data_IF_931018366363
#
_entry.id   IF_931018366363
#
_cell.length_a   1.000
_cell.length_b   1.000
_cell.length_c   1.000
_cell.angle_alpha   90.00
_cell.angle_beta   90.00
_cell.angle_gamma   90.00
#
_symmetry.space_group_name_H-M   'P 1'
#
loop_
_entity.id
_entity.type
_entity.pdbx_description
1 polymer ?
#
# COMPACT_ATOMS: atom_id res chain seq x y z
N UNK A 1 -18.63 3.34 18.73
CA UNK A 1 -17.40 3.41 17.29
C UNK A 1 -18.65 2.62 16.27
N UNK A 2 -18.77 2.86 15.19
CA UNK A 2 -19.34 1.78 14.34
C UNK A 2 -18.14 0.86 14.06
N UNK A 3 -18.29 -0.61 14.57
CA UNK A 3 -17.20 -1.55 14.63
C UNK A 3 -17.47 -2.06 13.22
N UNK A 4 -15.86 -2.19 13.01
CA UNK A 4 -15.70 -2.69 11.81
C UNK A 4 -15.35 -4.36 12.26
N UNK A 5 -16.30 -5.05 11.47
CA UNK A 5 -16.10 -6.76 11.62
C UNK A 5 -15.03 -7.57 10.70
N UNK A 6 -13.60 -7.46 11.30
CA UNK A 6 -12.89 -7.76 10.25
C UNK A 6 -13.10 -9.30 9.78
N UNK A 7 -13.31 -10.26 10.52
CA UNK A 7 -14.24 -11.46 10.15
C UNK A 7 -14.90 -11.51 8.82
N UNK A 8 -15.93 -10.49 9.28
CA UNK A 8 -16.81 -10.87 7.89
C UNK A 8 -15.95 -9.99 6.79
N UNK A 9 -15.25 -9.13 6.79
CA UNK A 9 -14.53 -8.41 5.79
C UNK A 9 -13.49 -9.73 5.42
N UNK A 10 -12.71 -10.01 6.11
CA UNK A 10 -12.06 -11.56 5.02
C UNK A 10 -12.22 -12.44 4.59
N UNK A 11 -14.38 -12.51 4.45
CA UNK A 11 -14.73 -13.05 4.23
C UNK A 11 -15.32 -12.59 2.65
N UNK A 12 -14.95 -11.38 2.39
CA UNK A 12 -15.28 -10.90 1.08
C UNK A 12 -14.51 -11.40 -0.12
N UNK A 13 -15.17 -11.47 -1.10
CA UNK A 13 -14.54 -11.57 -2.42
C UNK A 13 -13.47 -10.96 -2.71
N UNK A 14 -12.15 -11.40 -2.94
CA UNK A 14 -11.10 -10.32 -3.34
C UNK A 14 -10.91 -10.13 -4.63
N UNK A 15 -10.27 -9.34 -5.07
CA UNK A 15 -10.12 -8.76 -6.58
C UNK A 15 -9.26 -9.93 -7.41
N UNK A 16 -10.63 -9.97 -8.15
CA UNK A 16 -9.59 -10.52 -9.59
C UNK A 16 -9.52 -9.51 -10.89
N UNK A 17 -8.48 -10.29 -11.58
CA UNK A 17 -7.97 -9.82 -13.17
C UNK A 17 -8.60 -8.42 -13.31
N UNK A 18 -8.82 -7.23 -13.72
CA UNK A 18 -9.21 -5.94 -14.16
C UNK A 18 -9.01 -5.26 -15.56
N UNK A 19 -9.30 -4.63 -16.46
CA UNK A 19 -9.02 -4.04 -17.60
C UNK A 19 -8.66 -2.86 -16.90
N UNK A 20 -7.12 -2.82 -17.65
CA UNK A 20 -6.31 -1.44 -17.98
C UNK A 20 -6.06 -1.18 -19.36
N UNK A 21 -7.56 -1.32 -19.97
CA UNK A 21 -7.64 -0.65 -21.88
C UNK A 21 -7.46 0.67 -21.37
N UNK A 22 -7.45 1.51 -20.72
CA UNK A 22 -7.74 2.83 -20.24
C UNK A 22 -6.20 3.32 -20.09
N UNK A 23 -5.69 2.80 -19.05
CA UNK A 23 -4.57 3.21 -19.03
C UNK A 23 -3.30 2.93 -19.80
N UNK A 24 -3.43 2.03 -20.80
CA UNK A 24 -2.52 1.88 -22.25
C UNK A 24 -2.81 2.70 -22.56
N UNK A 25 -4.52 3.76 -23.09
CA UNK A 25 -4.86 4.54 -24.07
C UNK A 25 -4.30 5.77 -23.41
N UNK A 26 -4.49 5.99 -22.32
CA UNK A 26 -4.18 7.45 -21.47
C UNK A 26 -2.93 7.87 -21.70
N UNK A 27 -1.85 6.01 -21.46
CA UNK A 27 -0.12 6.09 -21.76
C UNK A 27 0.27 6.35 -22.78
N UNK A 28 -0.42 5.91 -23.75
CA UNK A 28 0.20 6.20 -25.17
C UNK A 28 -0.37 7.95 -25.56
N UNK A 29 -1.37 8.25 -25.18
CA UNK A 29 -1.71 9.76 -25.38
C UNK A 29 -0.76 10.73 -24.63
N UNK A 30 0.07 10.32 -24.09
CA UNK A 30 1.39 11.20 -23.27
C UNK A 30 2.68 10.84 -24.14
N UNK A 31 2.92 10.10 -24.94
CA UNK A 31 3.95 9.26 -25.57
C UNK A 31 4.73 7.95 -25.04
N UNK A 32 4.05 7.71 -24.36
CA UNK A 32 4.75 6.21 -23.41
C UNK A 32 4.30 5.07 -24.19
N UNK A 33 5.23 5.12 -25.29
CA UNK A 33 5.13 3.71 -25.77
C UNK A 33 4.73 2.15 -25.54
N UNK A 34 4.26 1.32 -25.45
CA UNK A 34 3.81 -0.10 -25.06
C UNK A 34 4.85 -0.81 -25.66
N UNK A 35 5.66 -0.96 -24.58
CA UNK A 35 6.91 -2.32 -25.06
C UNK A 35 6.43 -3.52 -26.02
N UNK A 36 7.02 -4.32 -26.63
CA UNK A 36 6.59 -5.02 -27.53
C UNK A 36 6.09 -6.40 -26.19
N UNK A 37 6.71 -6.91 -25.44
CA UNK A 37 6.11 -7.79 -24.33
C UNK A 37 4.84 -7.52 -24.07
N UNK A 38 4.65 -6.25 -23.26
CA UNK A 38 3.11 -6.05 -22.53
C UNK A 38 1.85 -5.93 -23.82
N UNK A 39 2.51 -5.24 -24.90
CA UNK A 39 1.62 -5.42 -26.42
C UNK A 39 1.02 -6.42 -27.09
N UNK A 40 1.86 -7.77 -26.96
CA UNK A 40 1.33 -9.07 -26.75
C UNK A 40 0.79 -9.43 -25.93
N UNK A 41 1.18 -9.46 -24.28
CA UNK A 41 0.02 -9.67 -23.68
C UNK A 41 -1.30 -9.25 -23.22
N UNK A 42 -1.37 -7.89 -23.75
CA UNK A 42 -2.59 -7.24 -23.46
C UNK A 42 -3.68 -7.20 -24.63
N UNK A 43 -3.13 -7.94 -25.69
CA UNK A 43 -3.84 -7.86 -27.31
C UNK A 43 -4.98 -8.12 -27.00
N UNK A 44 -5.69 -8.93 -26.26
CA UNK A 44 -7.05 -9.90 -26.04
C UNK A 44 -7.83 -8.79 -25.46
N UNK A 45 -7.80 -9.02 -23.88
CA UNK A 45 -8.73 -8.58 -23.06
C UNK A 45 -8.04 -7.22 -22.11
N UNK A 46 -7.21 -6.65 -22.40
CA UNK A 46 -6.05 -5.45 -22.03
C UNK A 46 -6.62 -6.06 -20.57
N UNK A 47 -6.20 -6.68 -19.90
CA UNK A 47 -6.76 -7.25 -18.20
C UNK A 47 -5.48 -7.94 -17.87
N UNK A 48 -5.00 -6.94 -16.46
CA UNK A 48 -3.85 -7.44 -15.89
C UNK A 48 -4.40 -7.60 -14.32
N UNK A 49 -4.02 -8.97 -13.12
CA UNK A 49 -4.41 -9.53 -12.28
C UNK A 49 -2.33 -9.59 -11.20
N UNK A 50 -2.78 -9.00 -9.82
CA UNK A 50 -2.04 -9.13 -9.39
C UNK A 50 -0.86 -10.59 -10.02
N UNK A 51 -1.00 -11.62 -9.70
CA UNK A 51 -0.36 -12.50 -10.49
C UNK A 51 0.35 -12.40 -11.27
N UNK A 52 -0.20 -11.64 -12.59
CA UNK A 52 0.11 -11.04 -14.28
C UNK A 52 1.07 -10.17 -13.46
N UNK A 53 1.16 -9.47 -13.15
CA UNK A 53 2.35 -8.27 -12.91
C UNK A 53 3.83 -9.25 -12.05
N UNK A 54 3.39 -9.98 -11.13
CA UNK A 54 4.31 -10.93 -10.43
C UNK A 54 5.00 -11.70 -11.51
N UNK A 55 4.21 -12.57 -12.40
CA UNK A 55 5.03 -13.14 -13.45
C UNK A 55 5.95 -12.30 -14.31
N UNK A 56 5.74 -11.42 -14.75
CA UNK A 56 5.94 -10.17 -15.36
C UNK A 56 7.89 -9.81 -15.13
N UNK A 57 7.51 -9.95 -13.68
CA UNK A 57 9.00 -9.18 -12.74
C UNK A 57 9.47 -10.24 -12.77
N UNK A 58 9.00 -11.72 -12.58
CA UNK A 58 9.73 -13.23 -13.19
C UNK A 58 10.88 -13.26 -14.06
N UNK A 59 9.57 -13.20 -15.28
CA UNK A 59 10.23 -13.61 -16.45
C UNK A 59 11.44 -12.83 -17.70
N UNK A 60 12.16 -13.62 -17.08
CA UNK A 60 13.78 -12.95 -17.84
C UNK A 60 13.60 -12.56 -19.39
N UNK A 61 12.65 -12.30 -20.49
CA UNK A 61 12.09 -12.19 -21.40
C UNK A 61 11.59 -10.37 -21.13
N UNK A 62 10.98 -9.81 -20.31
CA UNK A 62 10.40 -8.52 -19.56
C UNK A 62 11.91 -7.78 -19.20
N UNK A 63 11.56 -6.37 -19.81
CA UNK A 63 12.22 -5.46 -19.90
C UNK A 63 11.96 -4.41 -18.58
N UNK A 64 12.57 -3.96 -17.92
CA UNK A 64 12.39 -3.17 -16.64
C UNK A 64 10.77 -1.97 -17.11
N UNK A 65 11.21 -1.56 -18.45
CA UNK A 65 10.08 -0.73 -18.58
C UNK A 65 8.86 -1.72 -19.08
N UNK A 66 8.60 -3.27 -18.92
CA UNK A 66 7.76 -3.98 -18.96
C UNK A 66 7.42 -3.94 -17.40
N UNK A 67 7.86 -4.21 -16.63
CA UNK A 67 7.51 -4.83 -14.72
C UNK A 67 7.58 -2.99 -14.32
N UNK A 68 7.43 -2.25 -14.92
CA UNK A 68 7.38 -1.11 -14.24
C UNK A 68 5.83 -0.27 -14.91
N UNK A 69 5.81 -0.36 -16.10
CA UNK A 69 4.58 -0.27 -16.85
C UNK A 69 3.40 -1.31 -16.13
N UNK A 70 3.71 -2.58 -15.70
CA UNK A 70 2.93 -3.29 -15.24
C UNK A 70 1.97 -3.45 -14.03
N UNK A 71 3.22 -2.44 -13.55
CA UNK A 71 2.88 -2.35 -11.76
C UNK A 71 1.76 -1.10 -11.78
N UNK A 72 2.33 -0.06 -12.44
CA UNK A 72 1.56 1.13 -12.87
C UNK A 72 -0.01 1.02 -13.60
N UNK A 73 -0.18 -0.06 -14.46
CA UNK A 73 -1.43 -0.02 -15.28
C UNK A 73 -1.94 -0.56 -13.99
N UNK A 74 -1.84 -1.63 -13.45
CA UNK A 74 -2.54 -2.31 -12.58
C UNK A 74 -2.93 -1.64 -11.82
N UNK A 75 -2.22 -0.58 -11.42
CA UNK A 75 -2.24 0.04 -9.65
C UNK A 75 -3.47 1.57 -10.47
N UNK A 76 -3.83 1.35 -11.78
CA UNK A 76 -4.55 2.27 -12.30
C UNK A 76 -4.37 3.88 -12.54
N UNK A 77 -2.85 4.03 -12.45
CA UNK A 77 -2.25 5.38 -12.54
C UNK A 77 -2.43 6.47 -13.56
N UNK A 78 -2.82 6.28 -14.59
CA UNK A 78 -3.06 6.72 -15.62
C UNK A 78 -4.05 7.52 -15.59
N UNK A 79 -5.48 6.62 -15.21
CA UNK A 79 -6.97 7.37 -14.73
C UNK A 79 -6.55 7.82 -13.40
N UNK A 80 -6.12 7.85 -12.71
CA UNK A 80 -5.90 8.31 -11.15
C UNK A 80 -5.52 9.45 -11.20
N UNK A 81 -3.99 10.02 -12.32
CA UNK A 81 -3.76 10.98 -12.26
C UNK A 81 -4.08 11.48 -13.74
N UNK A 82 -5.03 11.21 -14.44
CA UNK A 82 -5.69 12.13 -15.72
C UNK A 82 -6.31 13.62 -15.72
N UNK A 83 -6.24 14.40 -14.32
CA UNK A 83 -6.37 15.56 -14.02
C UNK A 83 -5.47 15.97 -13.85
N UNK A 84 -4.40 15.68 -14.24
CA UNK A 84 -2.76 16.32 -13.81
C UNK A 84 -1.77 15.92 -15.02
N UNK A 85 -2.06 16.68 -16.19
CA UNK A 85 -1.29 16.08 -17.37
C UNK A 85 0.25 16.27 -17.09
N UNK A 86 0.75 17.62 -15.93
CA UNK A 86 2.40 17.95 -15.48
C UNK A 86 2.52 16.52 -14.83
N UNK A 87 1.89 15.99 -14.36
CA UNK A 87 2.52 14.88 -13.08
C UNK A 87 2.48 14.11 -14.40
N UNK A 88 1.59 13.37 -15.75
CA UNK A 88 1.64 11.69 -16.84
C UNK A 88 3.01 12.47 -17.10
N UNK A 89 3.20 13.94 -17.77
CA UNK A 89 4.50 14.31 -18.41
C UNK A 89 5.49 13.88 -17.82
N UNK A 90 5.58 14.44 -16.67
CA UNK A 90 7.04 13.88 -16.11
C UNK A 90 7.36 12.40 -15.56
N UNK A 91 6.05 11.85 -15.38
CA UNK A 91 6.33 10.53 -15.20
C UNK A 91 6.70 9.66 -16.37
N UNK A 92 6.24 10.36 -18.13
CA UNK A 92 6.13 9.68 -19.08
C UNK A 92 7.80 10.27 -19.61
N UNK A 93 8.38 11.10 -19.48
CA UNK A 93 9.45 11.72 -19.66
C UNK A 93 10.58 10.71 -18.65
N UNK A 94 10.50 10.43 -17.40
CA UNK A 94 11.13 9.42 -17.04
C UNK A 94 11.39 8.14 -17.47
N UNK A 95 10.03 7.55 -17.96
CA UNK A 95 10.17 6.41 -18.30
C UNK A 95 10.83 6.75 -19.95
N UNK A 96 10.83 7.40 -20.58
CA UNK A 96 11.43 7.59 -21.61
C UNK A 96 13.25 8.28 -21.51
N UNK A 97 13.43 8.32 -20.44
CA UNK A 97 14.83 8.87 -20.32
C UNK A 97 15.74 7.56 -21.16
N UNK A 98 16.97 8.03 -21.33
CA UNK A 98 17.97 6.89 -21.25
C UNK A 98 18.64 6.27 -20.46
N UNK A 99 18.76 6.42 -19.07
CA UNK A 99 19.13 6.03 -17.97
C UNK A 99 17.72 5.53 -17.21
N UNK A 100 16.68 5.37 -17.74
CA UNK A 100 15.33 4.90 -16.99
C UNK A 100 15.93 3.23 -16.83
N UNK A 101 16.65 2.77 -17.53
CA UNK A 101 17.29 1.46 -16.98
C UNK A 101 17.67 0.96 -15.48
N UNK A 102 18.61 2.09 -16.09
CA UNK A 102 19.79 2.44 -14.72
C UNK A 102 18.97 2.51 -13.27
N UNK A 103 18.41 3.96 -13.53
CA UNK A 103 17.88 4.37 -12.66
C UNK A 103 16.61 3.56 -11.93
N UNK A 104 15.88 2.42 -12.92
CA UNK A 104 14.83 1.40 -12.01
C UNK A 104 15.60 0.07 -11.73
N UNK A 105 16.91 0.02 -12.08
CA UNK A 105 17.95 -1.07 -11.31
C UNK A 105 17.99 -0.73 -9.79
N UNK A 106 18.99 0.63 -9.68
CA UNK A 106 19.13 1.19 -8.48
C UNK A 106 17.47 1.42 -7.58
N UNK A 107 16.34 1.59 -7.78
CA UNK A 107 14.83 1.65 -7.27
C UNK A 107 15.09 0.35 -7.01
N UNK A 108 15.18 -0.73 -7.89
CA UNK A 108 14.51 -2.31 -7.64
C UNK A 108 15.64 -3.03 -6.64
N UNK A 109 16.98 -2.81 -6.55
CA UNK A 109 18.17 -2.99 -5.47
C UNK A 109 17.71 -2.16 -3.97
N UNK A 110 17.54 -0.93 -4.15
CA UNK A 110 16.91 -0.44 -2.92
C UNK A 110 15.44 -1.23 -2.26
N UNK A 111 14.58 -0.69 -2.90
CA UNK A 111 13.51 -2.05 -2.11
C UNK A 111 13.44 -3.65 -2.06
N UNK A 112 14.41 -4.28 -2.72
CA UNK A 112 15.35 -5.62 -2.31
C UNK A 112 15.92 -5.49 -0.95
N UNK A 113 17.40 -4.98 -0.57
CA UNK A 113 18.17 -4.65 0.33
C UNK A 113 17.56 -3.98 1.50
N UNK A 114 16.54 -3.15 1.34
CA UNK A 114 16.48 -2.68 2.70
C UNK A 114 15.37 -3.14 3.22
N UNK A 115 15.46 -3.79 4.83
CA UNK A 115 15.09 -4.39 5.76
C UNK A 115 13.95 -3.40 6.53
N UNK A 116 14.43 -1.77 6.53
CA UNK A 116 13.63 -0.80 7.14
C UNK A 116 12.51 -0.51 6.59
N UNK A 117 11.30 -0.18 6.67
CA UNK A 117 10.59 0.12 5.42
C UNK A 117 10.17 1.67 5.78
N UNK A 118 10.54 2.41 7.12
CA UNK A 118 10.79 3.50 6.93
C UNK A 118 11.61 4.15 6.82
N UNK A 119 13.23 3.87 6.49
CA UNK A 119 14.25 4.47 5.67
C UNK A 119 13.66 4.39 4.17
N UNK A 120 13.17 2.89 3.51
CA UNK A 120 12.84 2.61 2.32
C UNK A 120 12.04 3.99 1.77
N UNK A 121 10.75 4.29 2.88
CA UNK A 121 9.80 4.99 2.26
C UNK A 121 10.59 6.53 2.36
N UNK A 122 11.57 7.00 3.12
CA UNK A 122 12.40 8.40 3.07
C UNK A 122 13.24 8.45 1.84
N UNK A 123 13.82 6.98 1.17
CA UNK A 123 14.36 7.36 0.05
C UNK A 123 13.13 7.77 -1.06
N UNK A 124 11.94 7.51 -1.27
CA UNK A 124 11.08 7.59 -2.22
C UNK A 124 10.37 9.29 -2.46
N UNK A 125 10.66 9.96 -0.54
CA UNK A 125 9.26 10.63 -0.36
C UNK A 125 10.13 11.89 -0.81
N UNK A 126 9.18 13.21 -0.47
CA UNK A 126 9.71 14.09 -1.34
C UNK A 126 11.33 14.72 -0.52
N UNK A 127 12.18 15.00 -2.02
CA UNK A 127 13.32 15.26 -1.87
C UNK A 127 14.29 13.50 -1.25
N UNK A 128 14.02 12.54 -1.25
CA UNK A 128 14.63 11.44 -1.45
C UNK A 128 15.61 11.37 -2.43
N UNK A 129 16.30 10.64 -2.30
CA UNK A 129 17.18 9.87 -3.41
C UNK A 129 17.01 9.29 -4.92
N UNK A 130 16.14 8.40 -4.37
CA UNK A 130 15.38 7.59 -4.93
C UNK A 130 13.55 7.88 -5.57
N UNK A 131 13.39 9.35 -5.90
CA UNK A 131 11.97 9.89 -6.19
C UNK A 131 11.85 9.73 -7.22
N UNK A 132 11.23 8.66 -7.78
CA UNK A 132 10.21 9.21 -8.91
C UNK A 132 9.56 9.85 -9.35
N UNK A 133 9.82 11.09 -10.59
CA UNK A 133 8.93 12.18 -11.00
C UNK A 133 7.59 11.72 -11.27
N UNK A 134 6.58 12.26 -10.91
CA UNK A 134 5.28 12.14 -11.00
C UNK A 134 4.55 10.98 -9.69
N UNK A 135 5.35 9.95 -9.58
CA UNK A 135 5.07 9.14 -8.65
C UNK A 135 4.33 9.88 -7.16
N UNK A 136 3.84 9.46 -6.32
CA UNK A 136 3.45 9.75 -5.29
C UNK A 136 3.52 8.07 -4.16
N UNK A 137 3.48 8.56 -2.86
CA UNK A 137 3.20 7.50 -2.04
C UNK A 137 2.59 6.13 -2.18
N UNK A 138 1.16 6.03 -2.69
CA UNK A 138 0.35 5.29 -3.33
C UNK A 138 1.27 4.67 -4.07
N UNK A 139 2.17 5.13 -5.14
CA UNK A 139 2.50 4.04 -6.61
C UNK A 139 3.99 3.75 -5.89
N UNK A 140 4.88 4.49 -5.37
CA UNK A 140 5.94 3.87 -4.66
C UNK A 140 5.97 2.79 -3.66
N UNK A 141 4.73 2.71 -2.91
CA UNK A 141 4.69 1.03 -2.36
C UNK A 141 4.23 0.12 -3.46
N UNK A 142 3.19 0.60 -4.29
CA UNK A 142 3.43 -0.54 -4.87
C UNK A 142 4.68 -1.11 -5.85
N UNK A 143 4.70 -0.63 -6.31
CA UNK A 143 6.50 -1.00 -6.52
C UNK A 143 7.02 -2.13 -5.43
N UNK A 144 7.17 -1.18 -3.75
CA UNK A 144 7.97 -1.66 -3.35
C UNK A 144 7.31 -3.01 -2.63
N UNK A 145 5.64 -3.62 -2.94
CA UNK A 145 5.34 -4.70 -2.86
C UNK A 145 5.26 -5.51 -3.56
N UNK A 146 5.08 -5.19 -5.00
CA UNK A 146 5.20 -5.97 -6.48
C UNK A 146 6.87 -6.50 -5.95
N UNK A 147 7.80 -6.02 -6.16
CA UNK A 147 8.93 -5.94 -6.37
C UNK A 147 9.48 -7.15 -5.24
N UNK A 148 9.14 -7.21 -3.81
CA UNK A 148 9.51 -7.91 -2.76
C UNK A 148 8.59 -9.13 -3.24
N UNK A 149 7.33 -9.18 -3.27
CA UNK A 149 6.61 -10.51 -3.61
C UNK A 149 7.37 -10.91 -4.43
N UNK A 150 7.49 -10.55 -5.86
CA UNK A 150 8.23 -11.21 -6.92
C UNK A 150 9.50 -11.92 -6.62
N UNK A 151 10.15 -11.94 -5.34
CA UNK A 151 11.50 -12.03 -5.18
C UNK A 151 11.23 -12.92 -3.71
N UNK A 152 10.24 -13.00 -3.39
CA UNK A 152 9.63 -14.31 -2.43
C UNK A 152 9.92 -13.91 -0.96
N UNK A 153 10.56 -11.99 -0.59
CA UNK A 153 10.32 -11.57 0.18
C UNK A 153 9.66 -11.24 0.86
N UNK A 154 9.99 -10.45 3.11
CA UNK A 154 8.79 -9.59 3.59
C UNK A 154 8.11 -8.57 2.85
N UNK A 155 6.94 -9.30 2.21
CA UNK A 155 5.77 -8.07 1.33
C UNK A 155 5.83 -6.83 2.30
N UNK A 156 6.18 -5.74 1.61
CA UNK A 156 5.92 -4.03 2.04
C UNK A 156 4.73 -3.92 1.52
N UNK A 157 3.38 -3.76 2.27
CA UNK A 157 2.18 -3.18 1.71
C UNK A 157 2.05 -2.36 1.17
N UNK A 158 0.97 -1.96 0.42
CA UNK A 158 0.54 -0.93 -0.55
C UNK A 158 -0.31 0.03 0.79
N UNK A 159 0.42 1.57 0.78
CA UNK A 159 -0.45 2.30 1.15
C UNK A 159 -0.78 2.97 0.35
N UNK A 160 -2.16 2.69 -0.09
CA UNK A 160 -3.09 4.29 -0.83
C UNK A 160 -4.20 4.57 0.26
N UNK A 161 -5.15 5.68 -0.24
CA UNK A 161 -5.97 5.66 0.12
C UNK A 161 -6.71 4.81 1.03
N UNK A 162 -7.18 3.39 -0.02
CA UNK A 162 -7.99 2.73 0.95
C UNK A 162 -7.71 1.61 1.41
N UNK A 163 -6.69 1.58 1.75
CA UNK A 163 -5.13 0.54 2.71
C UNK A 163 -5.46 1.97 3.96
N UNK A 164 -5.03 3.18 3.82
CA UNK A 164 -5.17 4.38 5.02
C UNK A 164 -6.39 4.09 5.45
N UNK A 165 -7.93 4.16 4.96
CA UNK A 165 -8.82 3.74 5.68
C UNK A 165 -8.95 2.42 6.16
N UNK A 166 -8.51 1.55 5.65
CA UNK A 166 -8.75 0.11 6.13
C UNK A 166 -7.93 0.22 7.23
N UNK A 167 -6.74 0.89 7.69
CA UNK A 167 -5.98 1.10 8.86
C UNK A 167 -6.35 2.07 9.74
N UNK A 168 -6.71 3.28 9.50
CA UNK A 168 -7.54 3.66 10.54
C UNK A 168 -8.92 3.00 10.77
N UNK A 169 -9.95 2.42 9.94
CA UNK A 169 -10.74 1.88 10.85
C UNK A 169 -10.92 0.60 11.70
N UNK A 170 -9.84 0.04 11.08
CA UNK A 170 -9.89 -1.41 12.35
C UNK A 170 -9.03 -1.38 12.71
N UNK A 171 -7.49 -0.01 13.65
CA UNK A 171 -7.10 0.20 14.55
C UNK A 171 -7.92 1.07 15.40
N UNK A 172 -8.90 1.60 15.36
CA UNK A 172 -9.63 2.47 15.88
C UNK A 172 -10.69 1.68 16.24
N UNK A 173 -11.14 0.51 15.19
CA UNK A 173 -12.20 -0.38 15.72
C UNK A 173 -11.50 -1.26 16.81
N UNK A 174 -10.13 -1.76 17.03
CA UNK A 174 -9.51 -2.83 18.02
C UNK A 174 -8.85 -1.87 18.90
N UNK A 175 -8.30 -0.87 19.06
CA UNK A 175 -8.39 0.25 20.44
C UNK A 175 -9.35 0.96 20.62
N UNK A 176 -10.63 0.85 20.31
CA UNK A 176 -11.54 2.26 20.60
C UNK A 176 -11.14 3.72 20.55
N UNK A 177 -9.99 4.11 19.62
CA UNK A 177 -9.63 5.30 19.67
C UNK A 177 -9.04 5.61 18.52
N UNK A 178 -8.95 6.91 17.74
CA UNK A 178 -8.58 7.46 16.55
C UNK A 178 -7.15 7.94 16.32
N UNK A 179 -5.97 7.40 17.42
CA UNK A 179 -4.68 7.91 17.44
C UNK A 179 -4.14 7.93 16.01
N UNK A 180 -4.04 6.66 15.18
CA UNK A 180 -3.40 6.63 13.70
C UNK A 180 -4.36 7.89 12.84
N UNK A 181 -5.79 8.17 12.99
CA UNK A 181 -6.16 9.09 12.28
C UNK A 181 -5.69 10.45 12.57
N UNK A 182 -5.72 10.51 13.96
CA UNK A 182 -5.38 12.09 14.21
C UNK A 182 -3.93 12.05 14.48
N UNK A 183 -2.67 11.32 14.39
CA UNK A 183 -1.61 11.34 14.17
C UNK A 183 -0.90 11.80 12.46
N UNK A 184 -1.68 10.86 11.75
CA UNK A 184 -1.32 10.31 10.59
C UNK A 184 -2.02 11.78 9.05
N UNK A 185 -3.43 11.47 9.66
CA UNK A 185 -4.29 11.37 8.64
C UNK A 185 -5.06 13.05 8.70
N UNK A 186 -5.64 13.45 9.67
CA UNK A 186 -6.29 14.30 10.39
C UNK A 186 -5.61 15.75 9.78
N UNK A 187 -6.71 16.33 8.66
CA UNK A 187 -6.25 17.87 7.78
C UNK A 187 -7.50 18.56 9.19
N UNK A 188 -6.51 20.29 8.84
CA UNK A 188 -7.21 21.62 9.25
C UNK A 188 -8.05 21.84 8.21
N UNK A 189 -8.26 21.42 7.08
CA UNK A 189 -9.06 22.05 6.49
C UNK A 189 -9.78 21.08 5.19
N UNK A 190 -9.80 19.88 5.76
CA UNK A 190 -10.74 18.63 5.31
C UNK A 190 -10.97 17.38 6.06
N UNK A 191 -12.33 17.64 6.36
CA UNK A 191 -12.58 16.42 7.87
C UNK A 191 -12.99 15.06 7.33
N UNK A 192 -12.32 14.68 5.91
CA UNK A 192 -12.44 13.61 5.27
C UNK A 192 -11.72 13.20 4.68
N UNK A 193 -10.38 13.80 4.48
CA UNK A 193 -9.39 13.29 3.25
C UNK A 193 -8.49 12.08 4.08
N UNK A 194 -8.32 11.17 3.82
CA UNK A 194 -7.49 9.65 4.35
C UNK A 194 -6.62 9.45 3.58
N UNK A 195 -5.80 10.87 2.98
CA UNK A 195 -4.40 10.85 2.71
C UNK A 195 -3.47 11.18 3.49
N UNK A 196 -2.01 10.97 3.44
CA UNK A 196 -1.48 10.78 4.48
C UNK A 196 -0.86 11.98 4.33
N UNK A 197 -0.62 12.68 5.67
CA UNK A 197 -0.05 14.38 5.83
C UNK A 197 0.99 14.67 6.52
N UNK A 198 1.09 13.69 7.00
CA UNK A 198 2.15 13.97 8.64
C UNK A 198 2.73 12.62 8.34
N UNK A 199 4.42 12.97 8.74
CA UNK A 199 5.03 11.52 9.50
C UNK A 199 4.93 10.76 8.75
N UNK A 200 5.30 11.16 7.12
CA UNK A 200 4.78 9.59 6.45
C UNK A 200 5.51 8.48 6.28
N UNK A 201 6.82 8.80 6.42
CA UNK A 201 7.75 7.65 6.78
C UNK A 201 7.22 6.64 7.92
N UNK A 202 7.20 7.30 9.41
CA UNK A 202 6.71 7.29 10.40
C UNK A 202 5.34 6.19 10.33
N UNK A 203 4.46 6.54 9.70
CA UNK A 203 3.02 6.31 9.70
C UNK A 203 2.97 4.66 8.75
N UNK A 204 4.16 5.00 7.60
CA UNK A 204 4.42 3.46 6.73
C UNK A 204 4.99 2.67 7.64
N UNK A 205 6.19 2.60 8.66
CA UNK A 205 6.95 1.69 9.42
C UNK A 205 5.57 1.21 10.19
N UNK A 206 5.04 2.24 11.10
CA UNK A 206 3.71 1.46 11.78
C UNK A 206 2.67 0.49 10.77
N UNK A 207 2.49 1.29 9.70
CA UNK A 207 0.97 0.51 8.71
C UNK A 207 2.32 -0.78 8.24
N UNK A 208 3.26 -0.47 8.20
CA UNK A 208 3.92 -2.47 7.74
C UNK A 208 3.81 -2.91 9.43
N UNK A 209 3.81 -2.86 10.53
CA UNK A 209 4.00 -3.91 11.35
C UNK A 209 2.97 -3.66 11.87
N UNK A 210 1.55 -3.14 11.67
CA UNK A 210 0.27 -3.30 12.00
C UNK A 210 -0.67 -4.22 10.93
N UNK A 211 0.19 -4.74 9.51
CA UNK A 211 -0.61 -5.39 8.27
C UNK A 211 0.82 -6.61 9.11
N UNK A 212 1.98 -6.88 9.10
CA UNK A 212 2.14 -8.22 10.03
C UNK A 212 1.56 -8.49 10.81
N UNK A 213 1.50 -8.23 11.90
CA UNK A 213 1.13 -8.44 13.26
C UNK A 213 -0.63 -9.10 13.21
N UNK A 214 -1.17 -7.73 12.37
CA UNK A 214 -2.66 -8.71 11.67
C UNK A 214 -3.09 -9.78 10.73
N UNK A 215 -1.93 -10.38 9.54
CA UNK A 215 -1.71 -10.90 9.01
C UNK A 215 -1.53 -12.70 9.58
N UNK A 216 -0.79 -12.51 11.10
CA UNK A 216 -0.62 -13.39 11.88
C UNK A 216 -1.63 -13.64 12.89
N UNK A 217 -1.95 -12.79 13.08
CA UNK A 217 -3.20 -12.86 13.90
C UNK A 217 -4.31 -13.76 12.91
N UNK A 218 -4.41 -13.50 11.95
CA UNK A 218 -5.58 -14.31 11.01
C UNK A 218 -4.70 -15.69 10.19
N UNK A 219 -4.23 -15.82 10.59
CA UNK A 219 -3.44 -17.23 9.79
C UNK A 219 -3.35 -16.95 8.02
N UNK A 220 -2.77 -15.34 7.68
CA UNK A 220 -2.98 -14.98 6.42
C UNK A 220 -1.46 -14.56 6.21
N UNK A 221 -1.01 -14.49 4.72
CA UNK A 221 0.06 -13.51 4.40
C UNK A 221 -0.42 -11.87 4.60
N UNK A 222 0.81 -11.63 4.59
CA UNK A 222 0.26 -10.05 4.40
C UNK A 222 -0.17 -9.40 2.95
N UNK A 223 -0.04 -10.32 1.76
CA UNK A 223 -0.30 -9.82 0.49
C UNK A 223 -1.73 -10.78 0.51
N UNK A 224 -2.21 -11.62 1.23
CA UNK A 224 -3.33 -12.19 0.90
C UNK A 224 -4.03 -10.83 1.87
N UNK A 225 -4.14 -10.43 3.02
CA UNK A 225 -4.50 -9.73 3.93
C UNK A 225 -4.86 -8.25 3.23
N UNK A 226 -3.69 -8.03 2.05
CA UNK A 226 -4.06 -6.65 1.57
C UNK A 226 -4.80 -6.43 0.37
N UNK A 227 -5.20 -7.72 -0.10
CA UNK A 227 -5.76 -7.82 -1.18
C UNK A 227 -7.73 -8.18 -0.64
N UNK A 228 -7.69 -8.33 0.63
CA UNK A 228 -8.77 -8.59 1.12
C UNK A 228 -9.20 -7.30 1.85
N UNK A 229 -8.53 -6.74 2.14
CA UNK A 229 -8.49 -5.35 3.22
C UNK A 229 -8.92 -4.55 1.96
N UNK A 230 -8.21 -4.46 0.55
CA UNK A 230 -8.31 -3.58 -0.66
C UNK A 230 -9.55 -3.76 -1.18
N UNK A 231 -10.45 -4.83 -1.02
CA UNK A 231 -11.62 -4.87 -1.92
C UNK A 231 -12.21 -4.94 -3.31
N UNK A 232 -13.05 -4.92 -3.62
CA UNK A 232 -13.28 -5.10 -5.14
C UNK A 232 -13.37 -3.41 -5.90
N UNK A 233 -13.38 -2.94 -7.04
CA UNK A 233 -13.70 -1.54 -7.22
C UNK A 233 -15.23 -1.48 -6.71
N UNK A 234 -15.58 -0.09 -6.19
CA UNK A 234 -16.95 0.19 -5.84
C UNK A 234 -17.96 0.26 -6.99
N UNK A 235 -17.45 0.31 -8.12
CA UNK A 235 -18.16 1.11 -10.02
C UNK A 235 -18.79 -0.57 -10.62
N UNK A 236 -17.58 -1.64 -10.13
CA UNK A 236 -18.04 -3.04 -10.36
C UNK A 236 -18.66 -3.73 -9.30
N UNK A 237 -18.58 -3.46 -7.86
CA UNK A 237 -19.66 -3.91 -6.79
C UNK A 237 -19.61 -2.87 -5.55
N UNK A 238 -21.13 -1.62 -6.04
CA UNK A 238 -21.53 -0.82 -5.09
C UNK A 238 -22.27 -1.39 -3.54
N UNK A 239 -22.26 -2.94 -4.02
CA UNK A 239 -23.08 -3.81 -2.79
C UNK A 239 -22.21 -3.41 -1.01
N UNK A 240 -23.11 -3.87 -0.43
CA UNK A 240 -22.66 -4.09 1.20
C UNK A 240 -21.34 -4.77 1.34
N UNK A 241 -21.17 -5.53 0.20
CA UNK A 241 -20.19 -6.85 0.27
C UNK A 241 -18.81 -5.95 0.22
N UNK A 242 -18.45 -5.03 0.25
CA UNK A 242 -16.98 -3.99 0.01
C UNK A 242 -16.73 -3.76 0.91
N UNK A 243 -15.06 -3.90 1.40
CA UNK A 243 -14.84 -3.25 2.74
C UNK A 243 -14.58 -2.13 2.73
N UNK A 244 -14.67 -1.66 1.59
CA UNK A 244 -14.75 -0.09 1.44
C UNK A 244 -16.12 1.01 1.57
N UNK A 245 -16.89 -0.02 1.57
CA UNK A 245 -18.18 0.77 2.39
C UNK A 245 -18.27 0.91 3.79
N UNK A 246 -17.46 -0.39 4.58
CA UNK A 246 -17.54 -0.36 6.16
C UNK A 246 -16.35 1.14 6.72
N UNK A 247 -15.48 0.96 5.35
CA UNK A 247 -14.27 1.99 6.06
C UNK A 247 -14.93 3.46 6.12
N UNK A 248 -15.70 3.62 4.69
CA UNK A 248 -16.25 5.19 4.98
C UNK A 248 -17.61 4.90 5.98
N UNK A 249 -18.72 4.41 6.30
CA UNK A 249 -19.35 4.39 6.94
C UNK A 249 -18.23 4.30 8.47
N UNK A 250 -17.67 3.96 8.89
CA UNK A 250 -16.28 4.13 10.19
C UNK A 250 -16.00 5.92 10.15
N UNK A 251 -15.79 5.68 9.00
CA UNK A 251 -15.28 7.80 9.08
C UNK A 251 -16.46 8.61 9.17
N UNK A 252 -17.44 8.61 8.23
CA UNK A 252 -19.18 9.03 8.54
C UNK A 252 -19.06 9.10 10.19
N UNK A 253 -19.07 7.97 10.56
CA UNK A 253 -19.13 7.75 12.16
C UNK A 253 -18.78 8.74 12.83
N UNK A 254 -17.28 8.79 12.54
CA UNK A 254 -16.24 9.98 13.49
C UNK A 254 -16.96 11.29 12.82
N UNK A 255 -17.70 11.37 11.96
CA UNK A 255 -17.90 12.92 11.53
C UNK A 255 -18.99 13.39 12.69
N UNK A 256 -19.97 12.69 12.55
CA UNK A 256 -21.10 12.52 12.91
C UNK A 256 -21.21 12.80 15.12
N UNK A 257 -20.22 11.76 15.52
CA UNK A 257 -19.86 12.02 16.99
C UNK A 257 -18.36 12.57 17.67
N UNK A 258 -18.22 14.20 17.17
CA UNK A 258 -16.96 14.37 17.60
C UNK A 258 -17.11 14.04 19.12
N UNK A 259 -17.66 14.36 20.14
CA UNK A 259 -17.80 14.10 21.36
C UNK A 259 -17.24 12.44 22.01
N UNK A 260 -17.41 11.94 21.34
CA UNK A 260 -16.29 10.10 21.55
C UNK A 260 -14.75 10.13 21.01
N UNK A 261 -14.53 11.30 20.64
CA UNK A 261 -12.91 11.12 20.07
C UNK A 261 -12.70 11.60 21.75
N UNK A 262 -13.09 12.71 22.47
CA UNK A 262 -12.49 13.09 23.61
C UNK A 262 -12.38 12.70 24.66
N UNK A 263 -13.23 11.67 25.00
CA UNK A 263 -13.74 10.07 25.96
C UNK A 263 -12.35 9.42 25.79
N UNK A 264 -12.21 8.83 24.77
CA UNK A 264 -10.75 8.11 24.30
C UNK A 264 -9.56 8.47 24.66
N UNK A 265 -9.65 9.61 24.26
CA UNK A 265 -8.22 11.07 24.93
C UNK A 265 -8.12 10.81 26.14
N UNK A 266 -8.93 10.66 27.51
CA UNK A 266 -9.00 11.16 28.48
C UNK A 266 -8.62 9.86 29.70
N UNK A 267 -8.87 8.53 29.09
CA UNK A 267 -8.32 7.65 29.65
C UNK A 267 -7.07 6.63 29.41
N UNK A 268 -6.43 7.16 28.33
CA UNK A 268 -5.28 6.66 28.27
C UNK A 268 -4.01 7.21 29.05
N UNK A 269 -3.96 5.80 30.04
CA UNK A 269 -2.56 6.17 30.44
C UNK A 269 -1.85 5.76 29.87
N UNK A 270 -0.58 5.90 28.98
CA UNK A 270 0.31 5.47 27.98
C UNK A 270 1.72 4.73 28.50
N UNK A 271 1.35 4.18 29.34
CA UNK A 271 2.05 3.12 30.30
C UNK A 271 2.02 1.64 29.12
N UNK A 272 1.27 1.32 28.78
CA UNK A 272 0.91 -0.13 28.31
C UNK A 272 1.97 -0.14 26.93
N UNK A 273 1.78 1.35 26.21
CA UNK A 273 2.26 1.08 24.70
C UNK A 273 4.02 0.58 24.80
N UNK A 274 4.29 1.55 26.13
CA UNK A 274 6.29 2.03 25.57
C UNK A 274 6.23 0.47 26.71
N UNK A 275 5.90 0.24 27.30
CA UNK A 275 6.40 -1.67 27.67
C UNK A 275 5.86 -2.59 26.83
N UNK A 276 5.22 -2.05 26.19
CA UNK A 276 4.93 -3.45 24.27
C UNK A 276 5.93 -3.36 23.49
N UNK A 277 6.77 -1.91 23.69
CA UNK A 277 7.97 -1.11 22.52
C UNK A 277 9.27 -2.08 22.85
N UNK A 278 9.53 -1.54 24.20
CA UNK A 278 10.85 -2.12 25.28
C UNK A 278 11.26 -3.50 25.69
N UNK A 279 10.27 -4.33 25.36
CA UNK A 279 10.69 -5.57 25.82
C UNK A 279 11.30 -6.48 25.13
N UNK A 280 12.57 -6.83 25.37
CA UNK A 280 13.83 -7.28 24.95
C UNK A 280 13.58 -8.55 24.77
N UNK A 281 13.80 -9.07 23.57
CA UNK A 281 14.25 -10.45 23.04
C UNK A 281 14.63 -11.45 24.52
N UNK A 282 13.52 -11.93 24.66
CA UNK A 282 14.14 -13.65 25.37
C UNK A 282 15.42 -13.48 25.31
N UNK A 283 16.30 -14.02 25.94
CA UNK A 283 17.45 -15.09 25.82
C UNK A 283 16.99 -16.32 26.00
N UNK A 284 16.89 -17.28 24.67
CA UNK A 284 16.94 -18.75 25.12
C UNK A 284 18.13 -19.54 25.75
N UNK A 285 17.54 -19.28 27.37
CA UNK A 285 18.71 -19.58 28.10
C UNK A 285 19.22 -21.29 27.56
N UNK A 286 20.13 -21.53 27.03
CA UNK A 286 20.79 -23.13 27.05
C UNK A 286 21.30 -22.86 28.69
N UNK A 287 20.62 -23.78 29.62
CA UNK A 287 21.44 -24.30 30.35
C UNK A 287 22.47 -25.23 30.09
N UNK A 288 23.41 -25.22 30.14
CA UNK A 288 24.64 -26.27 30.08
C UNK A 288 25.22 -25.98 31.93
N UNK A 289 24.80 -26.98 32.10
CA UNK A 289 25.62 -27.85 33.25
C UNK A 289 24.83 -29.22 33.62
N UNK A 290 25.58 -30.21 33.73
CA UNK A 290 27.19 -30.41 33.83
C UNK A 290 27.07 -31.96 34.64
N UNK A 291 28.09 -32.65 34.38
CA UNK A 291 28.52 -33.68 35.07
C UNK A 291 27.92 -35.24 34.75
N UNK A 292 28.52 -35.99 34.11
CA UNK A 292 29.55 -37.44 34.65
C UNK A 292 30.04 -38.23 33.09
#
# INVERSE_FOLDING_TARGET
>A
MHTIDLDQILKYPSASSHSVAHEVSQSNSFGCELPAYLRELLKEDCKLSKTDVIQIIKDASATSKDEFLAILFWGAYFWVTARSPRTQRALVGFISDRNFDTALAQVKSAILECDDPQSLFRLFAYKGDLKIPGLSYAYFTKLFFFYREAEGLTTYPILDKWSCSAWCAIDGTLNQNTRVYDTYFRSSKSESSFLLLRKSAQAYGEYVAFMAETSKRYGLTVADLEEQLFGRDLRVQPNSFNPRNEYKAWANHLKKHPERKEQALVEEDFTSTKEFIEAPSADTGYSSDGCL
#
